data_IF_210417451475
#
_entry.id   IF_210417451475
#
_cell.length_a   1.000
_cell.length_b   1.000
_cell.length_c   1.000
_cell.angle_alpha   90.00
_cell.angle_beta   90.00
_cell.angle_gamma   90.00
#
_symmetry.space_group_name_H-M   'P 1'
#
loop_
_entity.id
_entity.type
_entity.pdbx_description
1 polymer ?
#
# COMPACT_ATOMS: atom_id res chain seq x y z
N UNK A 1 -20.81 11.24 15.41
CA UNK A 1 -20.59 10.54 13.56
C UNK A 1 -19.23 11.34 13.36
N UNK A 2 -18.48 10.45 13.12
CA UNK A 2 -17.00 10.62 12.73
C UNK A 2 -16.20 11.52 11.98
N UNK A 3 -15.40 12.38 12.26
CA UNK A 3 -15.07 13.35 10.62
C UNK A 3 -13.87 12.75 10.06
N UNK A 4 -14.36 11.22 9.44
CA UNK A 4 -13.36 10.55 8.18
C UNK A 4 -13.16 11.47 6.97
N UNK A 5 -14.39 12.13 7.11
CA UNK A 5 -13.90 12.90 5.48
C UNK A 5 -13.40 14.46 5.62
N UNK A 6 -12.23 14.81 6.57
CA UNK A 6 -11.93 16.07 6.31
C UNK A 6 -9.90 15.14 6.02
N UNK A 7 -9.48 14.36 6.22
CA UNK A 7 -8.12 14.12 5.56
C UNK A 7 -8.10 13.98 4.04
N UNK A 8 -7.06 14.55 3.60
CA UNK A 8 -6.78 14.38 1.94
C UNK A 8 -6.49 12.55 1.71
N UNK A 9 -7.02 12.15 0.74
CA UNK A 9 -6.05 10.93 0.70
C UNK A 9 -5.04 10.64 0.34
N UNK A 10 -4.31 11.32 0.12
CA UNK A 10 -2.51 11.47 0.09
C UNK A 10 -1.94 11.38 1.57
N UNK A 11 -3.05 11.86 2.28
CA UNK A 11 -2.81 12.16 3.60
C UNK A 11 -2.82 10.90 4.42
N UNK A 12 -3.96 10.15 3.70
CA UNK A 12 -4.40 8.98 4.75
C UNK A 12 -3.53 8.07 4.26
N UNK A 13 -3.31 7.98 2.91
CA UNK A 13 -1.89 7.05 2.19
C UNK A 13 -0.58 6.96 3.25
N UNK A 14 -0.45 8.31 3.38
CA UNK A 14 1.14 8.30 4.35
C UNK A 14 0.82 8.15 6.11
N UNK A 15 -0.50 8.46 6.34
CA UNK A 15 -0.65 8.05 7.52
C UNK A 15 -0.79 6.05 7.81
N UNK A 16 -1.10 5.43 6.90
CA UNK A 16 -1.15 4.31 6.51
C UNK A 16 0.12 3.33 6.85
N UNK A 17 1.14 3.95 6.04
CA UNK A 17 2.66 4.00 5.91
C UNK A 17 3.32 4.31 6.92
N UNK A 18 3.19 5.50 7.59
CA UNK A 18 4.19 6.18 8.62
C UNK A 18 3.41 5.32 9.69
N UNK A 19 2.44 4.42 10.06
CA UNK A 19 1.70 3.27 11.39
C UNK A 19 2.43 2.06 10.88
N UNK A 20 2.92 1.98 9.86
CA UNK A 20 4.13 1.05 8.97
C UNK A 20 5.46 0.82 9.06
N UNK A 21 6.03 2.04 9.22
CA UNK A 21 7.57 1.91 9.18
C UNK A 21 7.93 1.81 10.41
N UNK A 22 8.78 0.79 10.19
CA UNK A 22 9.73 0.04 11.13
C UNK A 22 11.11 0.25 11.19
N UNK A 23 12.13 1.54 10.70
CA UNK A 23 13.55 1.62 10.96
C UNK A 23 14.03 0.78 11.86
N UNK A 24 15.35 -0.11 11.38
CA UNK A 24 15.95 -0.01 12.01
C UNK A 24 15.75 -1.80 13.15
N UNK A 25 14.19 -2.43 12.48
CA UNK A 25 13.91 -3.97 12.53
C UNK A 25 14.88 -4.55 11.51
N UNK A 26 14.45 -5.78 12.25
CA UNK A 26 15.66 -6.66 11.05
C UNK A 26 14.51 -7.85 10.49
N UNK A 27 14.02 -7.29 9.36
CA UNK A 27 13.48 -8.22 8.36
C UNK A 27 13.97 -10.13 8.05
N UNK A 28 14.74 -9.90 8.36
CA UNK A 28 15.66 -11.17 8.79
C UNK A 28 15.59 -12.10 9.68
N UNK A 29 15.41 -11.75 10.94
CA UNK A 29 14.53 -12.21 11.84
C UNK A 29 13.28 -12.37 11.95
N UNK A 30 12.48 -11.37 11.50
CA UNK A 30 11.03 -11.27 10.97
C UNK A 30 11.05 -12.33 9.47
N UNK A 31 11.57 -13.02 8.79
CA UNK A 31 11.57 -13.83 7.97
C UNK A 31 11.62 -15.60 8.16
N UNK A 32 12.46 -15.36 9.62
CA UNK A 32 12.72 -16.73 10.21
C UNK A 32 11.39 -17.17 11.34
N UNK A 33 10.87 -15.93 11.46
CA UNK A 33 9.29 -16.61 11.96
C UNK A 33 8.93 -17.49 10.94
N UNK A 34 8.79 -18.84 11.22
CA UNK A 34 7.93 -19.88 10.58
C UNK A 34 6.26 -19.42 10.85
N UNK A 35 5.91 -19.66 11.13
CA UNK A 35 4.44 -19.71 11.60
C UNK A 35 3.77 -18.19 10.78
N UNK A 36 4.29 -16.60 10.51
CA UNK A 36 3.67 -15.72 10.72
C UNK A 36 4.09 -14.78 9.44
N UNK A 37 5.74 -15.32 8.98
CA UNK A 37 6.43 -14.86 7.77
C UNK A 37 5.90 -13.95 6.73
N UNK A 38 5.09 -14.28 6.32
CA UNK A 38 4.23 -13.48 5.60
C UNK A 38 3.08 -12.21 6.23
N UNK A 39 2.46 -12.74 7.29
CA UNK A 39 1.67 -11.23 8.37
C UNK A 39 2.45 -10.38 8.58
N UNK A 40 4.03 -10.85 9.06
CA UNK A 40 4.88 -9.68 9.91
C UNK A 40 5.24 -8.92 8.82
N UNK A 41 5.80 -9.68 7.54
CA UNK A 41 6.68 -8.93 6.54
C UNK A 41 5.40 -8.00 6.19
N UNK A 42 4.82 -8.09 5.50
CA UNK A 42 3.35 -7.14 5.47
C UNK A 42 3.28 -5.67 6.37
N UNK A 43 3.03 -6.28 7.56
CA UNK A 43 2.91 -5.37 8.36
C UNK A 43 3.92 -4.26 8.51
N UNK A 44 5.21 -4.62 8.19
CA UNK A 44 6.34 -3.70 8.29
C UNK A 44 6.91 -2.97 7.32
N UNK A 45 7.32 -1.71 7.05
CA UNK A 45 8.50 -1.38 6.16
C UNK A 45 9.84 -0.80 6.47
N UNK A 46 10.43 -1.66 6.34
CA UNK A 46 11.97 -1.32 6.79
C UNK A 46 12.98 -0.87 6.34
N UNK A 47 12.76 0.20 5.22
CA UNK A 47 13.73 0.54 5.07
C UNK A 47 12.92 2.62 4.21
N UNK A 48 13.75 3.31 4.67
CA UNK A 48 13.33 4.80 3.75
C UNK A 48 13.11 4.78 2.51
N UNK A 49 13.84 4.27 1.66
CA UNK A 49 13.71 4.04 -0.16
C UNK A 49 12.78 3.21 -0.27
N UNK A 50 12.24 2.35 0.09
CA UNK A 50 10.67 1.46 0.44
C UNK A 50 9.84 2.39 0.70
N UNK A 51 9.62 3.07 1.87
CA UNK A 51 8.84 3.75 2.21
C UNK A 51 8.52 4.60 1.13
N UNK A 52 9.34 5.66 1.00
CA UNK A 52 9.40 6.55 -0.37
C UNK A 52 8.76 5.92 -1.71
N UNK A 53 8.92 4.76 -1.90
CA UNK A 53 8.31 4.31 -2.80
C UNK A 53 6.99 3.76 -3.29
N UNK A 54 6.62 3.31 -1.90
CA UNK A 54 5.65 2.90 -1.77
C UNK A 54 4.29 4.43 -1.82
N UNK A 55 5.21 5.42 -1.15
CA UNK A 55 4.40 6.37 -0.80
C UNK A 55 3.91 7.13 -1.92
N UNK A 56 4.90 6.96 -2.89
CA UNK A 56 4.70 7.44 -4.27
C UNK A 56 3.57 6.66 -5.32
N UNK A 57 3.96 5.35 -5.35
CA UNK A 57 2.86 4.77 -6.12
C UNK A 57 1.72 4.74 -5.20
N UNK A 58 1.22 4.41 -4.11
CA UNK A 58 0.29 4.65 -3.62
C UNK A 58 -0.44 6.14 -3.89
N UNK A 59 0.72 6.91 -3.46
CA UNK A 59 -0.64 8.05 -4.03
C UNK A 59 -0.89 8.00 -5.21
N UNK A 60 -0.18 7.71 -6.48
CA UNK A 60 -0.52 7.35 -8.13
C UNK A 60 -1.92 7.21 -8.00
N UNK A 61 -1.93 5.75 -7.08
CA UNK A 61 -3.62 4.48 -7.41
C UNK A 61 -4.72 5.97 -6.47
N UNK A 62 -4.41 6.34 -5.29
CA UNK A 62 -5.51 7.06 -4.95
C UNK A 62 -5.98 8.35 -5.53
N UNK A 63 -4.51 9.19 -5.88
CA UNK A 63 -5.46 10.06 -6.70
C UNK A 63 -6.26 9.82 -7.92
N UNK A 64 -5.68 8.95 -8.34
CA UNK A 64 -6.38 8.41 -10.19
C UNK A 64 -7.94 7.64 -9.48
N UNK A 65 -8.37 7.51 -8.31
CA UNK A 65 -9.30 6.73 -7.66
C UNK A 65 -10.31 7.97 -7.20
N UNK A 66 -9.37 9.22 -7.24
CA UNK A 66 -10.19 10.56 -6.93
C UNK A 66 -10.56 11.02 -8.12
N UNK A 67 -9.64 11.07 -9.34
CA UNK A 67 -10.23 11.60 -10.23
C UNK A 67 -10.91 10.57 -11.23
N UNK A 68 -10.64 9.47 -10.88
CA UNK A 68 -12.27 8.86 -12.18
C UNK A 68 -13.75 8.70 -11.42
N UNK A 69 -13.32 8.12 -9.85
CA UNK A 69 -14.52 7.68 -9.32
C UNK A 69 -14.71 8.67 -8.33
N UNK A 70 -13.98 9.54 -8.03
CA UNK A 70 -14.23 10.59 -6.78
C UNK A 70 -14.74 10.25 -5.44
N UNK A 71 -13.51 9.55 -5.13
CA UNK A 71 -13.18 8.13 -4.05
C UNK A 71 -12.71 9.80 -2.73
N UNK A 72 -12.64 9.14 -1.54
CA UNK A 72 -12.64 10.10 -0.53
C UNK A 72 -11.95 9.51 0.65
N UNK A 73 -11.89 8.06 0.37
CA UNK A 73 -11.43 6.95 1.66
C UNK A 73 -10.66 6.26 0.79
N UNK A 74 -9.71 5.49 1.46
CA UNK A 74 -8.71 4.52 1.32
C UNK A 74 -9.66 2.96 1.00
N UNK A 75 -10.98 2.93 2.01
CA UNK A 75 -11.67 1.99 1.54
C UNK A 75 -12.57 2.17 0.12
N UNK A 76 -12.90 3.05 -0.11
CA UNK A 76 -13.49 3.26 -1.30
C UNK A 76 -12.68 3.05 -2.32
N UNK A 77 -11.09 3.46 -2.46
CA UNK A 77 -10.42 2.75 -3.66
C UNK A 77 -9.99 1.66 -3.52
N UNK A 78 -10.37 0.26 -2.64
CA UNK A 78 -9.90 -0.78 -2.55
C UNK A 78 -10.58 -1.44 -3.70
N UNK A 79 -11.70 -0.72 -3.88
CA UNK A 79 -12.67 -1.73 -4.56
C UNK A 79 -12.03 -1.82 -6.40
N UNK A 80 -11.03 -0.37 -6.66
CA UNK A 80 -10.52 -0.51 -8.11
C UNK A 80 -9.05 -0.32 -8.18
N UNK A 81 -8.61 -1.60 -7.19
CA UNK A 81 -7.40 -2.16 -6.73
C UNK A 81 -6.75 -2.73 -8.11
N UNK A 82 -8.00 -3.94 -8.86
CA UNK A 82 -7.51 -4.98 -10.01
C UNK A 82 -7.85 -4.15 -10.95
N UNK A 83 -8.83 -3.06 -11.55
CA UNK A 83 -8.59 -2.29 -12.39
C UNK A 83 -7.15 -1.55 -12.74
N UNK A 84 -6.98 -0.44 -11.58
CA UNK A 84 -5.78 -0.11 -11.53
C UNK A 84 -4.77 -1.22 -12.09
N UNK A 85 -4.12 -2.28 -11.23
CA UNK A 85 -3.34 -3.05 -11.69
C UNK A 85 -3.47 -3.74 -13.23
N UNK A 86 -4.29 -3.63 -13.70
CA UNK A 86 -5.31 -4.40 -15.02
C UNK A 86 -4.73 -3.34 -15.74
N UNK A 87 -4.73 -2.05 -15.65
CA UNK A 87 -4.01 -0.40 -16.39
C UNK A 87 -2.82 -0.55 -16.72
N UNK A 88 -2.10 -1.37 -15.43
CA UNK A 88 -0.21 -1.00 -15.50
C UNK A 88 0.51 -2.47 -16.25
N UNK A 89 -0.29 -3.46 -16.89
CA UNK A 89 -0.13 -4.24 -17.29
C UNK A 89 1.69 -3.68 -18.42
N UNK A 90 1.03 -2.85 -19.20
CA UNK A 90 2.30 -2.69 -19.72
C UNK A 90 3.49 -1.87 -19.45
N UNK A 91 3.49 -2.10 -17.85
CA UNK A 91 5.28 -1.38 -17.46
C UNK A 91 6.23 -2.78 -17.06
N UNK A 92 7.33 -2.81 -16.81
CA UNK A 92 7.75 -3.34 -16.43
C UNK A 92 7.61 -4.50 -14.93
N UNK A 93 7.85 -5.89 -14.93
CA UNK A 93 6.98 -6.71 -13.85
C UNK A 93 7.69 -6.52 -12.75
N UNK A 94 8.86 -5.33 -12.61
CA UNK A 94 9.55 -4.86 -11.17
C UNK A 94 8.54 -3.69 -10.59
N UNK A 95 7.91 -3.15 -11.81
CA UNK A 95 7.00 -1.85 -11.41
C UNK A 95 5.67 -2.12 -10.62
N UNK A 96 5.25 -3.58 -11.38
CA UNK A 96 4.16 -4.07 -11.43
C UNK A 96 4.23 -4.29 -9.86
N UNK A 97 5.25 -5.38 -9.76
CA UNK A 97 5.61 -5.95 -8.01
C UNK A 97 5.40 -4.38 -7.20
N UNK A 98 5.85 -3.22 -7.08
CA UNK A 98 6.05 -2.23 -6.41
C UNK A 98 5.12 -1.93 -6.31
N UNK A 99 4.29 -2.04 -7.11
CA UNK A 99 2.72 -1.29 -6.92
C UNK A 99 1.88 -2.38 -6.01
N UNK A 100 1.66 -3.36 -6.52
CA UNK A 100 0.91 -4.67 -6.41
C UNK A 100 1.39 -4.33 -4.54
N UNK A 101 2.75 -4.70 -4.14
CA UNK A 101 2.97 -4.40 -2.68
C UNK A 101 2.97 -3.31 -1.93
N UNK A 102 2.70 -2.21 -2.50
CA UNK A 102 2.35 -1.11 -2.27
C UNK A 102 0.92 -0.64 -1.61
N UNK A 103 0.09 -1.40 -2.55
CA UNK A 103 -1.34 -1.11 -2.98
C UNK A 103 -1.92 -1.86 -1.46
N UNK A 104 -1.00 -3.85 -1.41
CA UNK A 104 -1.22 -4.29 -0.28
C UNK A 104 -0.53 -4.04 0.93
N UNK A 105 -0.24 -2.77 1.09
CA UNK A 105 0.33 -2.02 2.43
C UNK A 105 -0.69 -1.14 3.22
N UNK A 106 -1.45 -0.78 1.94
CA UNK A 106 -2.95 0.44 1.94
C UNK A 106 -4.14 -0.24 2.68
N UNK A 107 -4.45 -1.37 2.12
CA UNK A 107 -4.78 -2.38 2.43
C UNK A 107 -4.82 -3.19 3.53
N UNK A 108 -4.99 -3.04 5.17
CA UNK A 108 -5.01 -3.81 6.05
C UNK A 108 -5.56 -5.36 6.29
N UNK A 109 -6.14 -5.73 5.08
CA UNK A 109 -5.88 -7.18 4.56
C UNK A 109 -6.59 -7.77 3.11
N UNK A 110 -5.05 -8.11 2.46
CA UNK A 110 -5.67 -8.91 1.10
C UNK A 110 -4.41 -9.82 1.09
N UNK A 111 -5.04 -11.51 1.24
CA UNK A 111 -3.46 -12.24 0.42
C UNK A 111 -3.43 -12.13 -0.89
N UNK A 112 -2.86 -11.48 -1.49
CA UNK A 112 -2.34 -11.61 -2.78
C UNK A 112 -2.12 -12.53 -3.55
N UNK A 113 -2.53 -13.71 -3.60
CA UNK A 113 -2.49 -14.62 -4.76
C UNK A 113 -2.03 -14.17 -5.63
N UNK A 114 -0.64 -13.50 -6.14
CA UNK A 114 0.10 -13.58 -7.70
C UNK A 114 1.07 -14.59 -7.43
#
# INVERSE_FOLDING_TARGET
MSHKNKVPLVNQVKQSFDSKLAIGRSKHQDKLSEKERKEITLNYIYSWETYHSYLKHGCYFVLWCKENYRCKTLEQCRSYVDEWLESRKALSASTQKLEASSLAKTSDVLPLNL
#
